data_IF_486275247132
#
_entry.id   IF_486275247132
#
_cell.length_a   1.000
_cell.length_b   1.000
_cell.length_c   1.000
_cell.angle_alpha   90.00
_cell.angle_beta   90.00
_cell.angle_gamma   90.00
#
_symmetry.space_group_name_H-M   'P 1'
#
loop_
_entity.id
_entity.type
_entity.pdbx_description
1 polymer ?
#
# COMPACT_ATOMS: atom_id res chain seq x y z
N UNK A 1 46.99 -28.70 10.51
CA UNK A 1 46.42 -27.59 11.20
C UNK A 1 45.18 -27.44 10.25
N UNK A 2 44.32 -27.02 11.39
CA UNK A 2 42.61 -26.25 10.88
C UNK A 2 42.61 -25.63 10.24
N UNK A 3 41.32 -25.78 9.37
CA UNK A 3 40.81 -24.63 8.28
C UNK A 3 40.72 -23.51 8.72
N UNK A 4 41.05 -22.64 8.35
CA UNK A 4 40.50 -20.76 7.77
C UNK A 4 39.54 -21.01 6.77
N UNK A 5 38.23 -21.43 6.81
CA UNK A 5 37.30 -21.21 5.67
C UNK A 5 36.78 -19.31 5.62
N UNK A 6 37.03 -19.07 4.32
CA UNK A 6 35.92 -18.34 3.76
C UNK A 6 35.80 -16.84 4.41
N UNK A 7 36.89 -15.93 4.00
CA UNK A 7 36.50 -14.30 3.61
C UNK A 7 35.96 -14.34 2.83
N UNK A 8 34.21 -14.27 2.97
CA UNK A 8 33.29 -13.41 2.06
C UNK A 8 33.50 -12.21 2.13
N UNK A 9 34.85 -11.47 1.45
CA UNK A 9 34.69 -10.39 1.06
C UNK A 9 33.62 -10.01 0.21
N UNK A 10 32.44 -9.91 0.48
CA UNK A 10 31.37 -8.68 -0.22
C UNK A 10 32.09 -7.63 -1.34
N UNK A 11 32.36 -7.91 -2.53
CA UNK A 11 32.86 -7.17 -3.76
C UNK A 11 32.50 -5.73 -3.80
N UNK A 12 31.39 -5.54 -3.19
CA UNK A 12 30.70 -3.82 -3.11
C UNK A 12 31.26 -2.99 -2.08
N UNK A 13 32.38 -2.66 -1.48
CA UNK A 13 32.29 -1.62 -0.80
C UNK A 13 31.72 -0.31 -1.29
N UNK A 14 30.74 -0.14 -2.56
CA UNK A 14 30.27 0.80 -2.70
C UNK A 14 29.42 1.70 -1.66
N UNK A 15 28.81 2.91 -1.72
CA UNK A 15 27.93 3.66 -1.03
C UNK A 15 26.62 2.93 -1.10
N UNK A 16 26.12 2.27 0.23
CA UNK A 16 24.84 1.85 -0.28
C UNK A 16 23.83 2.99 -0.15
N UNK A 17 23.43 2.88 -0.95
CA UNK A 17 22.31 3.88 -1.26
C UNK A 17 20.40 3.40 -0.45
N UNK A 18 19.88 4.08 0.41
CA UNK A 18 18.77 4.00 1.22
C UNK A 18 17.56 4.53 0.42
N UNK A 19 17.11 3.52 0.34
CA UNK A 19 15.26 3.31 -0.14
C UNK A 19 14.59 4.27 0.61
N UNK A 20 13.79 5.27 -0.05
CA UNK A 20 13.00 5.90 0.93
C UNK A 20 11.77 5.02 1.64
N UNK A 21 11.26 4.34 0.94
CA UNK A 21 10.55 3.01 1.35
C UNK A 21 10.95 1.98 2.55
N UNK A 22 12.38 2.19 2.75
CA UNK A 22 12.60 1.39 3.98
C UNK A 22 13.59 0.20 3.19
N UNK A 23 14.41 -0.78 3.88
CA UNK A 23 14.73 -1.74 3.85
C UNK A 23 14.93 -2.84 4.90
N UNK A 24 14.70 -3.88 4.79
CA UNK A 24 14.78 -4.81 6.30
C UNK A 24 16.41 -4.96 6.95
N UNK A 25 16.91 -4.73 5.67
CA UNK A 25 18.84 -4.12 6.50
C UNK A 25 18.76 -3.62 7.06
N UNK A 26 17.94 -2.55 6.88
CA UNK A 26 18.34 -0.88 8.07
C UNK A 26 17.67 -0.79 9.31
N UNK A 27 16.54 -1.99 9.68
CA UNK A 27 16.27 -2.72 10.66
C UNK A 27 17.31 -3.26 11.51
N UNK A 28 18.06 -3.79 10.52
CA UNK A 28 19.08 -5.11 11.30
C UNK A 28 20.04 -4.12 11.80
N UNK A 29 20.02 -2.51 11.32
CA UNK A 29 21.10 -2.00 11.79
C UNK A 29 20.82 -0.91 12.88
N UNK A 30 19.63 -1.16 13.56
CA UNK A 30 18.94 -0.25 14.40
C UNK A 30 18.90 1.18 14.27
N UNK A 31 19.54 1.60 15.13
CA UNK A 31 19.38 3.37 15.27
C UNK A 31 20.23 3.80 13.95
N UNK A 32 21.59 3.41 13.79
CA UNK A 32 22.42 3.53 12.82
C UNK A 32 21.64 3.82 11.56
N UNK A 33 20.98 2.50 11.08
CA UNK A 33 20.36 2.45 9.90
C UNK A 33 19.05 3.35 9.71
N UNK A 34 18.24 3.27 10.90
CA UNK A 34 16.68 4.23 10.72
C UNK A 34 17.15 5.56 10.61
N UNK A 35 18.28 6.29 11.19
CA UNK A 35 18.31 7.44 11.44
C UNK A 35 18.29 8.14 10.05
N UNK A 36 19.48 7.40 8.91
CA UNK A 36 19.36 7.97 8.01
C UNK A 36 18.28 7.82 6.95
N UNK A 37 17.54 6.94 6.88
CA UNK A 37 16.23 6.09 6.36
C UNK A 37 15.27 7.11 6.72
N UNK A 38 15.23 7.83 8.11
CA UNK A 38 14.10 8.82 8.18
C UNK A 38 14.51 10.14 7.20
N UNK A 39 15.75 10.50 6.89
CA UNK A 39 16.06 11.77 6.50
C UNK A 39 15.93 11.66 4.98
N UNK A 40 16.06 10.57 4.44
CA UNK A 40 15.72 10.23 3.03
C UNK A 40 13.84 9.87 2.78
N UNK A 41 13.55 9.51 4.00
CA UNK A 41 12.05 9.23 3.80
C UNK A 41 11.55 11.02 3.44
N UNK A 42 12.01 11.59 4.37
CA UNK A 42 11.49 13.00 4.38
C UNK A 42 11.83 13.75 2.98
N UNK A 43 12.99 13.69 2.62
CA UNK A 43 13.48 14.41 1.63
C UNK A 43 13.05 13.90 -0.08
N UNK A 44 12.57 12.80 0.33
CA UNK A 44 12.03 12.25 -1.04
C UNK A 44 10.40 12.74 -1.46
N UNK A 45 9.91 13.17 -0.13
CA UNK A 45 8.46 13.49 -0.17
C UNK A 45 7.62 12.32 0.20
N UNK A 46 7.80 11.08 0.32
CA UNK A 46 7.44 9.73 0.51
C UNK A 46 5.79 9.54 1.47
N UNK A 47 6.24 10.10 2.39
CA UNK A 47 5.30 10.50 3.87
C UNK A 47 4.05 11.36 2.67
N UNK A 48 3.90 12.86 1.93
CA UNK A 48 3.26 12.83 1.20
C UNK A 48 2.42 12.26 0.48
N UNK A 49 3.32 11.05 -0.33
CA UNK A 49 3.05 10.08 -1.55
C UNK A 49 1.91 9.48 -1.09
N UNK A 50 2.46 8.92 0.30
CA UNK A 50 1.73 8.06 0.89
C UNK A 50 0.14 7.94 0.94
N UNK A 51 0.13 9.35 1.70
CA UNK A 51 -1.33 9.91 2.44
C UNK A 51 -1.93 10.56 0.87
N UNK A 52 -1.37 10.94 -0.15
CA UNK A 52 -2.05 11.08 -1.93
C UNK A 52 -2.68 9.62 -1.73
N UNK A 53 -1.84 8.82 -1.96
CA UNK A 53 -2.46 7.11 -2.13
C UNK A 53 -3.29 6.99 -1.18
N UNK A 54 -3.52 7.32 -0.01
CA UNK A 54 -4.73 6.62 0.90
C UNK A 54 -5.81 7.26 0.46
N UNK A 55 -5.67 8.63 0.65
CA UNK A 55 -6.60 9.42 0.03
C UNK A 55 -7.58 8.88 -1.31
N UNK A 56 -6.99 8.81 -2.09
CA UNK A 56 -7.67 8.48 -3.35
C UNK A 56 -7.96 6.68 -3.08
N UNK A 57 -7.84 5.58 -2.59
CA UNK A 57 -7.93 4.72 -2.01
C UNK A 57 -9.28 4.86 -1.61
N UNK A 58 -9.31 5.55 -0.63
CA UNK A 58 -10.41 6.19 0.30
C UNK A 58 -11.68 6.65 -1.02
N UNK A 59 -11.30 7.51 -1.63
CA UNK A 59 -12.23 8.22 -2.58
C UNK A 59 -12.75 6.61 -3.59
N UNK A 60 -11.89 5.82 -3.98
CA UNK A 60 -12.53 5.06 -4.80
C UNK A 60 -13.29 4.28 -4.16
N UNK A 61 -12.58 3.74 -2.68
CA UNK A 61 -13.61 2.96 -1.79
C UNK A 61 -15.09 3.41 -1.96
N UNK A 62 -15.44 4.79 -1.65
CA UNK A 62 -16.89 5.57 -1.14
C UNK A 62 -17.24 5.65 -2.84
N UNK A 63 -16.42 5.29 -3.86
CA UNK A 63 -17.44 6.05 -5.30
C UNK A 63 -17.84 4.48 -5.08
N UNK A 64 -16.67 3.17 -5.33
CA UNK A 64 -17.68 1.67 -5.63
C UNK A 64 -18.79 1.44 -4.20
N UNK A 65 -18.82 2.08 -3.32
CA UNK A 65 -19.92 1.63 -2.18
C UNK A 65 -20.78 1.99 -2.73
N UNK A 66 -21.30 3.59 -3.22
CA UNK A 66 -22.39 4.21 -3.62
C UNK A 66 -23.02 3.40 -5.20
N UNK A 67 -22.04 3.58 -5.92
CA UNK A 67 -22.26 2.22 -7.29
C UNK A 67 -23.10 0.92 -6.84
N UNK A 68 -22.80 0.05 -5.74
CA UNK A 68 -23.61 -0.63 -5.32
C UNK A 68 -25.01 -0.55 -4.49
N UNK A 69 -24.52 0.77 -3.79
CA UNK A 69 -25.94 1.77 -2.99
C UNK A 69 -27.29 1.43 -4.40
N UNK A 70 -26.81 2.52 -5.61
CA UNK A 70 -27.83 2.64 -6.24
C UNK A 70 -28.26 1.75 -6.60
N UNK A 71 -27.44 0.32 -7.32
CA UNK A 71 -27.29 -0.74 -7.62
C UNK A 71 -28.70 -1.39 -7.44
N UNK A 72 -28.67 -1.84 -5.80
CA UNK A 72 -29.00 -2.49 -4.99
C UNK A 72 -30.53 -1.70 -5.05
N UNK A 73 -31.30 -0.43 -5.02
CA UNK A 73 -31.83 0.61 -5.30
C UNK A 73 -32.78 -0.10 -6.28
N UNK A 74 -31.90 0.49 -7.48
CA UNK A 74 -32.77 -0.10 -8.69
C UNK A 74 -33.18 -1.37 -8.77
N UNK A 75 -32.52 -2.61 -8.36
CA UNK A 75 -33.09 -3.76 -8.23
C UNK A 75 -34.18 -3.91 -7.12
N UNK A 76 -34.11 -3.29 -6.64
CA UNK A 76 -35.28 -3.50 -5.26
C UNK A 76 -36.89 -2.66 -6.35
N UNK A 77 -36.42 -1.94 -6.67
CA UNK A 77 -37.16 -0.82 -7.36
C UNK A 77 -38.13 -1.83 -8.66
N UNK A 78 -37.04 -2.66 -9.65
CA UNK A 78 -37.50 -3.47 -10.34
C UNK A 78 -38.30 -4.50 -9.91
N UNK A 79 -37.85 -4.92 -9.09
CA UNK A 79 -38.69 -6.27 -7.87
C UNK A 79 -40.32 -5.78 -7.40
N UNK A 80 -40.06 -4.40 -6.99
CA UNK A 80 -41.49 -4.37 -6.70
C UNK A 80 -42.74 -3.65 -8.29
N UNK A 81 -42.05 -3.28 -8.80
CA UNK A 81 -42.86 -3.20 -10.69
C UNK A 81 -43.23 -4.55 -10.89
N UNK A 82 -41.88 -5.58 -10.54
CA UNK A 82 -42.93 -6.93 -11.76
C UNK A 82 -43.58 -7.35 -10.48
N UNK A 83 -43.55 -7.48 -9.07
CA UNK A 83 -44.89 -7.84 -8.11
C UNK A 83 -46.25 -7.11 -8.52
N UNK A 84 -46.02 -6.21 -8.97
CA UNK A 84 -47.55 -5.05 -8.79
C UNK A 84 -47.90 -5.36 -10.62
N UNK A 85 -47.58 -6.04 -11.53
CA UNK A 85 -47.75 -6.22 -12.41
C UNK A 85 -48.21 -7.85 -12.17
N UNK A 86 -47.93 -8.38 -11.05
CA UNK A 86 -48.02 -9.79 -11.47
C UNK A 86 -49.35 -10.10 -10.41
N UNK A 87 -49.85 -8.74 -9.42
CA UNK A 87 -51.26 -8.89 -9.00
C UNK A 87 -52.08 -8.41 -9.63
N UNK A 88 -51.87 -7.57 -10.47
CA UNK A 88 -52.79 -6.56 -11.27
C UNK A 88 -52.58 -7.41 -12.95
N UNK A 89 -52.39 -8.54 -13.02
CA UNK A 89 -52.82 -9.73 -14.03
C UNK A 89 -53.54 -10.64 -13.25
#
# INVERSE_FOLDING_TARGET
MMEETDKQVTENTGPFEIPAEGSLGLLALGAVGVRPWRHKRIESGFEAQLIERCKKQAEEGAKKKEERRIKLEEAKLKKEQEQHEQKNS
#
